data_IF_528493552425
#
_entry.id   IF_528493552425
#
_cell.length_a   1.000
_cell.length_b   1.000
_cell.length_c   1.000
_cell.angle_alpha   90.00
_cell.angle_beta   90.00
_cell.angle_gamma   90.00
#
_symmetry.space_group_name_H-M   'P 1'
#
loop_
_entity.id
_entity.type
_entity.pdbx_description
1 polymer ?
#
# COMPACT_ATOMS: atom_id res chain seq x y z
N UNK A 1 2.85 -19.94 -14.93
CA UNK A 1 3.38 -19.21 -13.65
C UNK A 1 2.35 -18.04 -13.13
N UNK A 2 2.51 -18.79 -11.77
CA UNK A 2 1.80 -17.71 -10.55
C UNK A 2 1.77 -16.13 -10.78
N UNK A 3 0.80 -15.15 -11.25
CA UNK A 3 1.11 -13.89 -11.76
C UNK A 3 1.65 -13.84 -10.35
N UNK A 4 2.45 -12.73 -9.92
CA UNK A 4 3.23 -11.90 -8.39
C UNK A 4 1.68 -11.48 -8.10
N UNK A 5 1.41 -11.99 -7.17
CA UNK A 5 0.33 -11.26 -6.12
C UNK A 5 0.43 -9.88 -5.90
N UNK A 6 0.35 -8.41 -5.46
CA UNK A 6 0.31 -7.79 -4.44
C UNK A 6 -0.59 -7.12 -4.05
N UNK A 7 -0.90 -6.84 -3.07
CA UNK A 7 -1.40 -6.69 -2.24
C UNK A 7 -1.04 -5.50 -1.28
N UNK A 8 -2.63 -4.32 -1.35
CA UNK A 8 -1.93 -2.61 -0.56
C UNK A 8 -2.59 -3.09 0.70
N UNK A 9 -2.03 -3.05 2.30
CA UNK A 9 -1.99 -2.51 3.04
C UNK A 9 -2.34 -1.17 4.10
N UNK A 10 -2.73 -1.53 5.08
CA UNK A 10 -2.76 -0.15 5.70
C UNK A 10 -3.03 -0.49 7.35
N UNK A 11 -2.16 0.37 8.42
CA UNK A 11 -2.32 0.24 9.30
C UNK A 11 -4.04 0.98 10.33
N UNK A 12 -3.84 2.17 9.57
CA UNK A 12 -4.92 3.12 9.63
C UNK A 12 -6.23 2.97 8.37
N UNK A 13 -7.29 3.30 8.66
CA UNK A 13 -8.47 3.47 7.36
C UNK A 13 -8.02 4.54 6.95
N UNK A 14 -7.50 4.30 5.20
CA UNK A 14 -7.01 5.39 4.14
C UNK A 14 -8.17 5.37 3.63
N UNK A 15 -8.55 7.27 4.19
CA UNK A 15 -9.56 7.84 3.98
C UNK A 15 -9.31 8.37 3.17
N UNK A 16 -8.85 7.83 1.89
CA UNK A 16 -7.92 8.54 0.99
C UNK A 16 -9.56 8.88 0.12
N UNK A 17 -9.53 10.03 -0.35
CA UNK A 17 -10.79 10.63 -1.38
C UNK A 17 -10.66 10.18 -2.62
N UNK A 18 -9.31 9.81 -3.09
CA UNK A 18 -9.13 9.54 -4.24
C UNK A 18 -9.20 8.10 -4.62
N UNK A 19 -9.38 7.06 -3.79
CA UNK A 19 -9.63 5.92 -4.49
C UNK A 19 -10.61 5.02 -3.45
N UNK A 20 -11.12 3.97 -4.06
CA UNK A 20 -12.69 3.26 -3.60
C UNK A 20 -12.16 2.26 -2.47
N UNK A 21 -12.53 1.97 -1.24
CA UNK A 21 -11.78 1.27 -0.69
C UNK A 21 -11.85 -0.39 -0.79
N UNK A 22 -12.26 -0.64 -2.52
CA UNK A 22 -11.91 -2.18 -3.32
C UNK A 22 -10.46 -1.78 -3.78
N UNK A 23 -9.67 -0.55 -3.66
CA UNK A 23 -8.42 -0.81 -4.14
C UNK A 23 -7.44 -1.18 -3.55
N UNK A 24 -8.04 -1.04 -1.88
CA UNK A 24 -7.41 -2.06 -1.11
C UNK A 24 -7.57 -3.60 -0.70
N UNK A 25 -8.50 -3.77 -1.05
CA UNK A 25 -8.97 -5.62 -1.43
C UNK A 25 -8.25 -5.91 -3.01
N UNK A 26 -7.72 -4.90 -3.69
CA UNK A 26 -7.75 -5.77 -4.95
C UNK A 26 -6.13 -6.31 -4.88
N UNK A 27 -5.81 -7.26 -5.20
CA UNK A 27 -4.42 -8.17 -6.12
C UNK A 27 -4.01 -7.55 -7.33
N UNK A 28 -3.01 -6.89 -7.39
CA UNK A 28 -1.92 -6.40 -8.44
C UNK A 28 -0.89 -7.13 -8.98
N UNK A 29 -0.99 -7.26 -10.55
CA UNK A 29 0.11 -8.32 -11.15
C UNK A 29 1.52 -7.45 -10.80
N UNK A 30 1.50 -5.83 -10.81
CA UNK A 30 2.41 -5.42 -10.92
C UNK A 30 2.92 -3.99 -9.78
N UNK A 31 3.94 -4.74 -8.85
CA UNK A 31 4.59 -3.89 -8.13
C UNK A 31 4.20 -2.84 -8.42
N UNK A 32 5.06 -2.24 -9.24
CA UNK A 32 4.71 -0.46 -9.67
C UNK A 32 3.27 -0.17 -9.32
N UNK A 33 2.61 -0.65 -10.11
CA UNK A 33 1.48 -0.14 -10.34
C UNK A 33 0.77 -0.14 -8.55
N UNK A 34 0.68 -1.02 -8.05
CA UNK A 34 0.44 -1.18 -6.32
C UNK A 34 1.19 -0.30 -5.93
N UNK A 35 2.16 -0.35 -5.76
CA UNK A 35 3.47 1.09 -5.26
C UNK A 35 2.60 2.40 -5.36
N UNK A 36 2.19 2.50 -6.96
CA UNK A 36 1.65 4.02 -7.41
C UNK A 36 0.50 4.10 -6.67
N UNK A 37 -0.58 3.00 -6.30
CA UNK A 37 -1.59 3.20 -5.42
C UNK A 37 -1.59 3.22 -3.85
N UNK A 38 -0.90 2.60 -3.64
CA UNK A 38 -0.55 3.04 -2.18
C UNK A 38 -0.60 4.32 -1.88
N UNK A 39 0.83 5.10 -2.48
CA UNK A 39 0.98 6.20 -2.28
C UNK A 39 0.02 6.81 -2.88
N UNK A 40 -0.56 6.89 -3.80
CA UNK A 40 -2.08 7.70 -4.20
C UNK A 40 -2.68 8.02 -3.50
N UNK A 41 -3.05 6.79 -2.32
CA UNK A 41 -4.18 6.51 -1.44
C UNK A 41 -4.08 7.20 -0.16
N UNK A 42 -2.34 7.23 0.19
CA UNK A 42 -1.83 8.00 1.48
C UNK A 42 -2.35 9.70 1.47
N UNK A 43 -3.14 9.77 2.15
CA UNK A 43 -3.49 11.37 2.27
C UNK A 43 -2.93 12.11 2.75
N UNK A 44 -2.47 11.61 4.35
CA UNK A 44 -1.24 12.20 4.89
C UNK A 44 -0.53 11.34 5.38
N UNK A 45 0.79 11.15 4.55
CA UNK A 45 2.14 10.20 4.55
C UNK A 45 2.50 10.13 6.16
N UNK A 46 2.81 11.40 7.04
CA UNK A 46 3.13 11.59 8.01
C UNK A 46 2.25 10.69 9.48
N UNK A 47 0.87 10.42 8.87
CA UNK A 47 -0.05 9.67 9.88
C UNK A 47 -0.25 8.37 9.36
N UNK A 48 -0.26 8.20 8.22
CA UNK A 48 -1.25 7.26 7.43
C UNK A 48 0.08 6.48 7.22
N UNK A 49 0.86 5.31 7.53
CA UNK A 49 1.14 4.18 6.84
C UNK A 49 0.29 3.47 5.67
N UNK A 50 1.07 2.95 4.51
CA UNK A 50 0.71 2.01 3.60
C UNK A 50 1.95 1.21 3.54
N UNK A 51 1.51 -0.28 3.01
CA UNK A 51 2.89 -0.98 2.70
C UNK A 51 2.36 -2.13 1.50
N UNK A 52 2.66 -2.50 0.67
CA UNK A 52 2.58 -3.17 -0.42
C UNK A 52 3.39 -4.57 -0.04
N UNK A 53 2.28 -5.83 0.32
CA UNK A 53 2.94 -7.05 0.36
C UNK A 53 3.07 -7.80 -1.12
N UNK A 54 3.63 -8.34 -1.21
CA UNK A 54 3.62 -9.70 -2.04
C UNK A 54 3.14 -10.80 -1.38
N UNK A 55 1.74 -11.24 -1.48
CA UNK A 55 0.71 -12.03 -1.33
C UNK A 55 1.61 -13.74 -1.15
N UNK A 56 2.00 -13.99 -2.09
CA UNK A 56 2.82 -15.55 -1.98
C UNK A 56 4.19 -15.65 -1.24
N UNK A 57 4.88 -14.65 -0.95
CA UNK A 57 5.48 -14.72 -0.32
C UNK A 57 5.88 -13.93 1.35
N UNK A 58 4.43 -13.25 1.31
CA UNK A 58 4.36 -12.52 2.71
C UNK A 58 5.64 -11.48 2.87
N UNK A 59 6.00 -10.71 1.59
CA UNK A 59 7.13 -10.08 1.72
C UNK A 59 6.79 -8.29 1.54
N UNK A 60 7.40 -7.42 2.47
CA UNK A 60 6.87 -6.19 2.25
C UNK A 60 7.81 -5.55 0.80
N UNK A 61 7.43 -5.26 -0.02
CA UNK A 61 8.08 -4.25 -1.19
C UNK A 61 8.02 -2.87 -1.35
N UNK A 62 7.13 -2.63 -0.34
CA UNK A 62 7.29 -1.15 0.08
C UNK A 62 6.37 -0.57 1.16
N UNK A 63 7.14 -0.06 1.95
CA UNK A 63 6.15 0.64 3.24
C UNK A 63 6.45 2.18 3.20
N UNK A 64 5.28 3.24 3.14
CA UNK A 64 5.58 4.51 3.40
C UNK A 64 5.74 4.39 5.01
N UNK A 65 6.93 5.32 5.43
CA UNK A 65 7.66 5.58 7.07
C UNK A 65 6.60 6.56 7.27
N UNK A 66 6.14 6.08 8.70
CA UNK A 66 5.50 7.72 9.28
C UNK A 66 6.62 8.24 9.41
N UNK A 67 6.73 9.41 8.97
CA UNK A 67 7.73 10.86 8.50
C UNK A 67 7.23 11.59 9.51
N UNK A 68 7.26 10.91 11.15
CA UNK A 68 7.36 12.00 12.45
C UNK A 68 8.25 11.02 13.39
N UNK A 69 9.29 10.54 13.32
CA UNK A 69 10.16 11.59 14.05
C UNK A 69 11.72 11.25 14.30
N UNK A 70 12.39 12.62 13.86
CA UNK A 70 13.62 12.64 14.52
C UNK A 70 13.82 12.52 15.84
N UNK A 71 14.52 11.74 16.61
CA UNK A 71 15.15 11.92 17.63
C UNK A 71 16.28 11.92 18.06
#
# INVERSE_FOLDING_TARGET
>A
MPSAQFRIESRYPLVGRLLPPSAFKQLYTDPSLAVAVAVKSVADPTRQEVRVVHVPSGEIIFRTTDAAHPG
#
